data_IF_058430534721
#
_entry.id   IF_058430534721
#
_cell.length_a   1.000
_cell.length_b   1.000
_cell.length_c   1.000
_cell.angle_alpha   90.00
_cell.angle_beta   90.00
_cell.angle_gamma   90.00
#
_symmetry.space_group_name_H-M   'P 1'
#
loop_
_entity.id
_entity.type
_entity.pdbx_description
1 polymer ?
#
# COMPACT_ATOMS: atom_id res chain seq x y z
N UNK A 1 -1.38 19.47 -11.35
CA UNK A 1 -1.27 18.53 -9.60
C UNK A 1 -1.96 17.32 -9.97
N UNK A 2 -1.88 16.05 -9.93
CA UNK A 2 -2.88 14.98 -9.84
C UNK A 2 -2.94 14.20 -8.03
N UNK A 3 -4.20 14.31 -7.99
CA UNK A 3 -4.85 14.01 -6.87
C UNK A 3 -5.48 12.18 -6.45
N UNK A 4 -5.43 11.83 -5.53
CA UNK A 4 -6.62 10.94 -5.21
C UNK A 4 -7.57 11.38 -4.11
N UNK A 5 -8.47 11.14 -4.37
CA UNK A 5 -9.48 11.53 -3.33
C UNK A 5 -10.18 10.20 -2.68
N UNK A 6 -9.91 10.37 -1.28
CA UNK A 6 -9.95 9.12 -0.20
C UNK A 6 -10.95 9.76 0.61
N UNK A 7 -12.04 8.84 0.65
CA UNK A 7 -13.67 9.51 2.30
C UNK A 7 -13.60 11.11 1.75
N UNK A 8 -13.11 11.53 0.65
CA UNK A 8 -13.72 13.07 0.50
C UNK A 8 -12.42 14.25 0.69
N UNK A 9 -11.54 13.86 1.11
CA UNK A 9 -9.85 14.26 1.51
C UNK A 9 -8.89 13.74 -0.09
N UNK A 10 -8.27 15.01 -0.45
CA UNK A 10 -7.30 14.62 -1.72
C UNK A 10 -6.13 15.00 -1.08
N UNK A 11 -5.41 13.56 -1.79
CA UNK A 11 -3.80 13.52 -1.37
C UNK A 11 -3.38 13.05 -2.27
N UNK A 12 -2.13 13.86 -2.22
CA UNK A 12 -0.90 13.46 -3.09
C UNK A 12 -0.23 12.80 -3.21
N UNK A 13 0.48 12.00 -4.75
CA UNK A 13 1.12 10.65 -4.45
C UNK A 13 2.54 10.89 -3.32
N UNK A 14 2.66 11.90 -2.65
CA UNK A 14 4.07 11.61 -1.89
C UNK A 14 3.29 12.05 -0.20
N UNK A 15 2.29 12.65 -0.12
CA UNK A 15 1.34 12.15 1.06
C UNK A 15 1.26 10.43 1.29
N UNK A 16 0.41 10.19 0.11
CA UNK A 16 -0.30 8.63 0.19
C UNK A 16 1.27 7.64 0.19
N UNK A 17 2.21 7.78 -0.03
CA UNK A 17 3.73 6.93 0.03
C UNK A 17 4.20 7.07 1.56
N UNK A 18 4.06 8.33 2.28
CA UNK A 18 4.32 8.69 3.75
C UNK A 18 3.40 7.70 4.58
N UNK A 19 1.88 8.14 4.30
CA UNK A 19 0.90 6.96 4.89
C UNK A 19 0.89 5.72 5.06
N UNK A 20 1.51 4.95 3.90
CA UNK A 20 1.20 3.65 3.13
C UNK A 20 2.60 3.42 3.73
N UNK A 21 3.96 3.97 3.79
CA UNK A 21 5.06 3.35 4.58
C UNK A 21 5.34 3.16 6.02
N UNK A 22 4.01 4.47 6.72
CA UNK A 22 3.66 4.39 7.93
C UNK A 22 2.59 2.82 8.20
N UNK A 23 2.23 3.02 7.90
CA UNK A 23 1.17 1.38 7.78
C UNK A 23 1.74 0.17 7.65
N UNK A 24 2.10 0.13 6.93
CA UNK A 24 3.00 -0.90 6.81
C UNK A 24 3.85 -1.59 7.75
N UNK A 25 4.66 -0.17 8.14
CA UNK A 25 5.77 -0.63 9.54
C UNK A 25 5.04 -0.64 10.69
N UNK A 26 3.82 -0.39 11.07
CA UNK A 26 2.95 -0.73 12.01
C UNK A 26 2.61 -2.43 12.01
N UNK A 27 2.57 -2.73 11.12
CA UNK A 27 1.95 -4.29 10.63
C UNK A 27 3.38 -4.91 10.72
N UNK A 28 4.31 -4.54 10.96
CA UNK A 28 5.87 -5.25 10.87
C UNK A 28 5.96 -5.59 9.24
N UNK A 29 5.67 -4.58 8.34
CA UNK A 29 6.06 -4.68 7.24
C UNK A 29 6.95 -3.62 6.70
N UNK A 30 8.46 -3.98 6.75
CA UNK A 30 9.62 -3.05 6.84
C UNK A 30 10.42 -3.06 5.59
N UNK A 31 10.49 -4.17 5.09
CA UNK A 31 11.47 -4.47 3.97
C UNK A 31 11.10 -3.55 2.55
N UNK A 32 10.10 -2.47 2.58
CA UNK A 32 9.76 -1.65 1.27
C UNK A 32 11.12 -1.22 0.99
N UNK A 33 11.30 -1.20 -0.39
CA UNK A 33 12.94 -0.04 -0.90
C UNK A 33 12.05 0.94 -1.80
N UNK A 34 10.94 1.00 -2.18
CA UNK A 34 10.05 1.90 -2.60
C UNK A 34 8.62 1.69 -2.56
N UNK A 35 7.89 3.06 -2.79
CA UNK A 35 6.44 3.04 -2.67
C UNK A 35 6.32 4.33 -3.67
N UNK A 36 5.46 3.51 -4.70
CA UNK A 36 5.06 4.53 -5.71
C UNK A 36 3.35 4.74 -5.83
N UNK A 37 2.67 5.62 -5.60
CA UNK A 37 1.57 6.20 -6.08
C UNK A 37 1.63 7.17 -7.45
N UNK A 38 0.39 6.33 -8.50
CA UNK A 38 0.18 6.64 -9.86
C UNK A 38 -1.46 7.48 -9.39
N UNK A 39 -1.19 8.52 -8.93
CA UNK A 39 -2.90 9.23 -9.08
C UNK A 39 -3.63 9.49 -9.79
N UNK A 40 -3.48 9.47 -11.16
CA UNK A 40 -4.11 9.58 -12.41
C UNK A 40 -4.94 8.44 -12.77
N UNK A 41 -4.26 7.16 -12.56
CA UNK A 41 -4.78 5.61 -12.66
C UNK A 41 -5.11 5.10 -11.50
N UNK A 42 -5.18 5.68 -10.25
CA UNK A 42 -5.52 5.19 -9.05
C UNK A 42 -4.33 3.42 -8.70
N UNK A 43 -3.35 3.86 -9.39
CA UNK A 43 -2.49 2.83 -9.17
C UNK A 43 -1.49 2.42 -8.12
N UNK A 44 -0.85 1.57 -7.78
CA UNK A 44 0.18 1.66 -6.51
C UNK A 44 1.19 -0.15 -6.81
N UNK A 45 2.10 0.92 -6.62
CA UNK A 45 4.05 -0.05 -6.64
C UNK A 45 4.66 0.14 -5.69
N UNK A 46 4.67 -1.24 -4.89
CA UNK A 46 5.67 -1.29 -3.85
C UNK A 46 6.94 -2.51 -4.04
N UNK A 47 7.95 -1.74 -4.29
CA UNK A 47 8.82 -3.10 -4.24
C UNK A 47 9.55 -3.33 -2.89
N UNK A 48 10.06 -4.77 -2.40
CA UNK A 48 10.28 -5.30 -1.48
C UNK A 48 11.65 -5.49 -1.78
N UNK A 49 12.30 -5.92 -0.14
CA UNK A 49 13.76 -6.70 -0.45
C UNK A 49 13.28 -8.33 0.10
N UNK A 50 12.33 -8.71 0.97
CA UNK A 50 11.62 -9.64 1.24
C UNK A 50 10.22 -9.69 0.52
N UNK A 51 10.38 -11.17 -0.02
CA UNK A 51 8.84 -11.97 -0.54
C UNK A 51 8.06 -12.35 0.40
N UNK A 52 8.20 -12.29 1.88
CA UNK A 52 7.52 -12.31 3.42
C UNK A 52 6.51 -11.26 2.80
N UNK A 53 7.60 -9.68 2.82
CA UNK A 53 6.78 -8.69 3.14
C UNK A 53 5.35 -8.43 1.49
N UNK A 54 6.11 -8.97 0.32
CA UNK A 54 5.06 -8.92 -0.62
C UNK A 54 3.86 -10.16 -0.42
N UNK A 55 3.89 -10.87 0.15
CA UNK A 55 2.72 -11.76 0.23
C UNK A 55 2.07 -11.21 1.31
N UNK A 56 2.75 -10.53 2.23
CA UNK A 56 1.48 -9.71 3.24
C UNK A 56 0.91 -8.44 2.62
N UNK A 57 1.64 -7.83 2.03
CA UNK A 57 1.28 -6.76 1.01
C UNK A 57 -0.47 -7.64 -0.14
N UNK A 58 0.15 -8.58 -1.18
CA UNK A 58 -0.90 -9.55 -1.47
C UNK A 58 -2.02 -9.77 -0.50
N UNK A 59 -1.80 -9.86 0.42
CA UNK A 59 -2.70 -11.11 0.89
C UNK A 59 -4.04 -9.26 1.85
N UNK A 60 -2.93 -7.85 1.87
CA UNK A 60 -4.11 -6.71 2.57
C UNK A 60 -5.02 -6.44 1.00
N UNK A 61 -3.95 -6.55 -0.34
CA UNK A 61 -4.71 -5.95 -1.60
C UNK A 61 -5.91 -7.11 -1.89
N UNK A 62 -5.73 -9.06 -1.73
CA UNK A 62 -6.45 -9.59 -1.90
C UNK A 62 -6.53 -9.78 -3.34
N UNK A 63 -7.57 -10.49 -3.87
CA UNK A 63 -7.48 -10.90 -5.67
C UNK A 63 -7.24 -9.64 -6.70
N UNK A 64 -6.98 -8.13 -5.99
CA UNK A 64 -6.61 -7.69 -7.18
C UNK A 64 -5.24 -6.49 -7.50
N UNK A 65 -4.22 -7.99 -6.43
CA UNK A 65 -2.54 -7.79 -6.44
C UNK A 65 -2.45 -8.36 -7.79
N UNK A 66 -1.17 -8.17 -8.01
CA UNK A 66 -0.35 -8.80 -9.05
C UNK A 66 0.96 -8.35 -8.73
N UNK A 67 2.19 -9.42 -8.44
CA UNK A 67 3.00 -9.90 -7.59
C UNK A 67 3.94 -10.24 -8.93
N UNK A 68 5.23 -9.79 -8.76
CA UNK A 68 6.12 -10.33 -9.95
C UNK A 68 7.02 -10.29 -9.32
N UNK A 69 8.02 -11.48 -9.01
CA UNK A 69 8.94 -11.48 -8.13
C UNK A 69 8.59 -10.58 -6.55
N UNK A 70 9.66 -9.82 -6.43
CA UNK A 70 9.74 -8.72 -4.89
C UNK A 70 8.66 -7.63 -5.59
N UNK A 71 8.01 -7.39 -6.16
CA UNK A 71 7.75 -5.94 -6.79
C UNK A 71 6.00 -6.39 -6.74
N UNK A 72 5.20 -5.71 -5.57
CA UNK A 72 3.82 -5.79 -5.51
C UNK A 72 3.52 -4.60 -6.14
N UNK A 73 2.05 -5.05 -7.07
CA UNK A 73 1.08 -4.14 -7.54
C UNK A 73 -0.19 -3.98 -7.69
N UNK A 74 -0.92 -2.73 -7.18
CA UNK A 74 -1.92 -2.95 -6.79
C UNK A 74 -2.98 -1.84 -8.35
N UNK A 75 -4.21 -2.26 -8.62
CA UNK A 75 -4.72 -1.78 -9.60
C UNK A 75 -5.64 -0.51 -8.92
N UNK A 76 -6.18 -0.85 -7.81
CA UNK A 76 -6.77 0.06 -7.10
C UNK A 76 -5.64 0.13 -5.78
N UNK A 77 -5.13 1.80 -5.65
CA UNK A 77 -4.21 2.16 -4.63
C UNK A 77 -5.24 2.75 -3.43
N UNK A 78 -6.27 3.57 -3.56
CA UNK A 78 -7.26 3.86 -2.52
C UNK A 78 -7.52 2.28 -1.96
N UNK A 79 -8.34 1.28 -2.25
CA UNK A 79 -8.83 0.15 -1.51
C UNK A 79 -7.46 -0.48 -0.90
N UNK A 80 -6.65 -0.77 -1.39
CA UNK A 80 -5.46 -1.02 -0.87
C UNK A 80 -4.78 -0.68 0.49
N UNK A 81 -5.19 1.10 0.31
CA UNK A 81 -4.67 1.60 1.08
C UNK A 81 -5.77 1.85 2.42
N UNK A 82 -7.10 1.90 2.16
CA UNK A 82 -8.51 1.56 3.17
C UNK A 82 -7.87 0.15 3.61
N UNK A 83 -7.78 -0.91 3.26
CA UNK A 83 -7.33 -2.57 3.47
C UNK A 83 -6.40 -2.34 4.68
N UNK A 84 -4.91 -1.86 3.96
CA UNK A 84 -3.94 -1.29 5.06
C UNK A 84 -4.40 -0.68 6.65
N UNK A 85 -4.88 0.49 6.21
CA UNK A 85 -5.32 1.01 7.59
C UNK A 85 -6.29 0.31 8.43
N UNK A 86 -7.20 -0.76 7.82
CA UNK A 86 -8.15 -1.47 8.89
C UNK A 86 -7.33 -2.20 9.24
N UNK A 87 -6.31 -2.79 8.67
CA UNK A 87 -5.30 -3.60 9.26
C UNK A 87 -4.34 -3.69 10.18
N UNK A 88 -4.09 -2.60 9.94
CA UNK A 88 -3.21 -1.95 11.02
C UNK A 88 -3.76 -1.63 12.29
N UNK A 89 -4.70 -0.69 12.47
CA UNK A 89 -6.28 -0.96 13.59
C UNK A 89 -6.13 -2.05 13.81
N UNK A 90 -6.06 -3.34 13.83
CA UNK A 90 -7.07 -4.39 14.40
C UNK A 90 -6.08 -4.81 15.27
N UNK A 91 -6.67 -5.25 16.42
CA UNK A 91 -6.03 -5.09 17.77
C UNK A 91 -5.61 -6.49 17.97
N UNK A 92 -3.94 -6.64 17.26
CA UNK A 92 -3.46 -7.97 17.43
C UNK A 92 -2.75 -7.98 16.92
N UNK A 93 -1.97 -7.42 16.31
CA UNK A 93 -0.85 -7.00 15.89
C UNK A 93 -0.31 -6.23 16.58
N UNK A 94 0.51 -6.33 17.92
CA UNK A 94 1.35 -5.75 18.99
C UNK A 94 2.42 -7.23 19.56
#
# INVERSE_FOLDING_TARGET
MNYLEIAGDKYSSDELTDIAAARLAEIGVNSFQSIQFNTQNNHLAIAFDDKQDVNIANAIAGTDSQSRSNIFKSKNAIAFLVSLTDTSNQPGFC
#
